data_IF_966747970820
#
_entry.id   IF_966747970820
#
_cell.length_a   1.000
_cell.length_b   1.000
_cell.length_c   1.000
_cell.angle_alpha   90.00
_cell.angle_beta   90.00
_cell.angle_gamma   90.00
#
_symmetry.space_group_name_H-M   'P 1'
#
loop_
_entity.id
_entity.type
_entity.pdbx_description
1 polymer ?
#
# COMPACT_ATOMS: atom_id res chain seq x y z
N UNK A 1 -11.87 -13.84 -9.02
CA UNK A 1 -11.75 -13.03 -7.84
C UNK A 1 -10.50 -13.47 -7.54
N UNK A 2 -9.28 -13.24 -6.88
CA UNK A 2 -8.08 -13.81 -6.73
C UNK A 2 -8.27 -13.27 -4.45
N UNK A 3 -7.55 -13.97 -4.08
CA UNK A 3 -7.43 -14.00 -2.73
C UNK A 3 -7.26 -12.73 -2.35
N UNK A 4 -7.84 -12.64 -0.73
CA UNK A 4 -7.20 -10.76 -0.02
C UNK A 4 -6.00 -11.53 0.16
N UNK A 5 -5.47 -10.92 -0.04
CA UNK A 5 -3.80 -10.61 0.10
C UNK A 5 -3.74 -9.99 1.27
N UNK A 6 -4.20 -8.54 1.38
CA UNK A 6 -3.82 -7.82 2.59
C UNK A 6 -4.92 -7.77 3.06
N UNK A 7 -5.22 -7.30 4.61
CA UNK A 7 -6.31 -6.98 5.33
C UNK A 7 -5.46 -5.38 5.84
N UNK A 8 -7.09 -5.14 6.49
CA UNK A 8 -6.64 -3.71 7.41
C UNK A 8 -5.92 -3.88 8.65
N UNK A 9 -4.94 -2.71 8.76
CA UNK A 9 -3.58 -3.45 9.67
C UNK A 9 -2.49 -3.83 9.77
N UNK A 10 -2.29 -4.50 8.41
CA UNK A 10 -1.18 -5.03 8.00
C UNK A 10 -0.29 -4.05 7.60
N UNK A 11 0.91 -4.32 8.12
CA UNK A 11 1.90 -3.78 7.45
C UNK A 11 2.18 -3.77 6.11
N UNK A 12 2.82 -2.96 5.38
CA UNK A 12 2.93 -2.98 4.16
C UNK A 12 4.03 -2.64 3.49
N UNK A 13 4.53 -2.67 2.50
CA UNK A 13 5.88 -1.75 2.07
C UNK A 13 5.32 -1.22 0.77
N UNK A 14 5.51 0.26 1.06
CA UNK A 14 5.32 1.65 0.84
C UNK A 14 6.00 2.12 -0.57
N UNK A 15 5.86 1.53 -1.63
CA UNK A 15 6.97 2.17 -2.86
C UNK A 15 6.51 3.66 -3.53
N UNK A 16 7.00 4.34 -3.32
CA UNK A 16 6.87 5.62 -4.40
C UNK A 16 8.03 6.35 -5.28
N UNK A 17 7.71 7.29 -5.99
CA UNK A 17 8.83 7.68 -6.70
C UNK A 17 8.62 7.77 -8.29
N UNK A 18 9.55 8.41 -9.06
CA UNK A 18 9.67 8.43 -10.76
C UNK A 18 11.08 7.07 -11.13
N UNK A 19 10.92 7.38 -12.52
CA UNK A 19 12.01 6.19 -12.82
C UNK A 19 14.05 6.80 -13.10
N UNK A 20 13.97 7.95 -12.26
CA UNK A 20 15.20 8.20 -11.75
C UNK A 20 15.66 8.33 -10.24
N UNK A 21 14.16 7.95 -9.18
CA UNK A 21 14.44 7.57 -8.14
C UNK A 21 13.12 6.70 -7.43
N UNK A 22 13.59 5.77 -6.21
CA UNK A 22 12.66 5.40 -5.28
C UNK A 22 12.58 5.74 -4.06
N UNK A 23 11.64 6.35 -2.95
CA UNK A 23 11.22 5.88 -1.95
C UNK A 23 10.55 4.67 -1.26
N UNK A 24 10.98 4.35 -0.13
CA UNK A 24 10.31 2.98 0.34
C UNK A 24 10.56 2.93 1.25
N UNK A 25 9.20 2.92 2.30
CA UNK A 25 8.86 3.20 3.44
C UNK A 25 7.92 2.23 3.81
N UNK A 26 7.45 2.25 5.34
CA UNK A 26 6.40 1.42 5.97
C UNK A 26 5.41 1.93 6.22
N UNK A 27 4.39 1.69 5.80
CA UNK A 27 2.92 1.78 5.67
C UNK A 27 2.02 1.19 6.97
N UNK A 28 0.63 1.30 6.89
CA UNK A 28 -0.53 0.21 7.62
C UNK A 28 -1.53 0.68 6.49
N UNK A 29 -2.15 -0.59 6.28
CA UNK A 29 -3.34 -0.85 5.77
C UNK A 29 -4.67 -0.58 5.97
N UNK A 30 -4.98 0.56 5.86
CA UNK A 30 -6.60 1.01 6.13
C UNK A 30 -7.93 0.47 5.30
N UNK A 31 -7.47 -0.15 4.53
CA UNK A 31 -8.33 -1.16 4.21
C UNK A 31 -7.68 -2.59 3.15
N UNK A 32 -8.67 -3.71 3.28
CA UNK A 32 -8.56 -4.81 2.37
C UNK A 32 -8.19 -4.30 1.19
N UNK A 33 -7.68 -5.20 1.01
CA UNK A 33 -6.91 -5.43 -0.66
C UNK A 33 -6.72 -6.61 -1.19
N UNK A 34 -6.57 -6.79 -2.76
CA UNK A 34 -6.24 -7.89 -3.68
C UNK A 34 -4.94 -6.94 -4.57
N UNK A 35 -4.39 -7.96 -4.89
CA UNK A 35 -2.95 -7.49 -5.79
C UNK A 35 -4.19 -6.98 -7.41
N UNK A 36 -3.56 -5.92 -7.49
CA UNK A 36 -4.24 -5.44 -9.13
C UNK A 36 -5.11 -4.26 -7.61
N UNK A 37 -5.78 -4.19 -6.66
CA UNK A 37 -6.77 -3.35 -5.91
C UNK A 37 -5.53 -2.16 -5.51
N UNK A 38 -6.83 -1.14 -5.56
CA UNK A 38 -6.31 0.35 -4.83
C UNK A 38 -6.71 0.09 -3.64
N UNK A 39 -5.85 0.52 -2.80
CA UNK A 39 -6.24 0.02 -1.30
C UNK A 39 -5.84 1.33 -1.15
N UNK A 40 -6.25 1.91 0.62
CA UNK A 40 -5.61 3.10 1.34
C UNK A 40 -4.34 2.49 2.32
N UNK A 41 -3.47 3.52 2.50
CA UNK A 41 -2.83 2.94 3.60
C UNK A 41 -2.14 4.42 3.95
N UNK A 42 -1.82 4.18 5.55
CA UNK A 42 -1.15 5.16 6.46
C UNK A 42 -0.12 5.16 6.47
N UNK A 43 0.78 6.10 7.01
CA UNK A 43 1.94 6.27 6.90
C UNK A 43 2.31 6.49 8.26
N UNK A 44 1.54 6.86 9.20
CA UNK A 44 1.43 7.32 10.69
C UNK A 44 0.09 6.21 11.13
N UNK A 45 -0.42 6.23 12.35
CA UNK A 45 -1.65 5.73 12.73
C UNK A 45 -2.45 6.89 12.64
N UNK A 46 -2.13 8.44 13.24
CA UNK A 46 -3.06 9.56 13.00
C UNK A 46 -3.04 10.20 11.99
N UNK A 47 -1.95 9.41 10.97
CA UNK A 47 -1.71 10.50 9.77
C UNK A 47 -3.26 10.50 8.60
N UNK A 48 -3.23 10.99 7.72
CA UNK A 48 -4.56 11.12 6.53
C UNK A 48 -3.67 9.66 5.75
N UNK A 49 -4.53 8.52 5.40
CA UNK A 49 -4.72 7.87 4.31
C UNK A 49 -4.50 8.11 2.46
N UNK A 50 -3.41 7.62 2.36
CA UNK A 50 -3.07 7.77 1.21
C UNK A 50 -3.49 6.64 -0.08
N UNK A 51 -3.59 6.66 -1.24
CA UNK A 51 -4.55 5.94 -1.85
C UNK A 51 -3.12 4.95 -2.77
N UNK A 52 -3.01 3.79 -2.79
CA UNK A 52 -1.65 3.13 -4.04
C UNK A 52 -2.77 1.90 -4.78
N UNK A 53 -1.36 1.67 -5.55
CA UNK A 53 -1.86 0.16 -6.07
C UNK A 53 -1.19 -1.06 -5.32
N UNK A 54 -1.75 -2.28 -5.05
CA UNK A 54 -1.27 -3.61 -4.88
C UNK A 54 -0.84 -4.22 -5.46
N UNK A 55 0.63 -3.99 -5.86
CA UNK A 55 1.40 -4.62 -6.70
C UNK A 55 1.70 -6.32 -6.40
N UNK A 56 1.91 -6.53 -5.61
CA UNK A 56 2.16 -7.44 -4.83
C UNK A 56 1.60 -8.10 -3.53
N UNK A 57 1.58 -8.70 -2.96
CA UNK A 57 1.44 -9.10 -1.39
C UNK A 57 1.88 -8.57 -0.60
N UNK A 58 1.94 -7.56 -0.10
CA UNK A 58 1.85 -6.92 0.94
C UNK A 58 2.66 -5.56 0.47
N UNK A 59 2.78 -5.32 -0.92
CA UNK A 59 3.16 -4.48 -1.41
C UNK A 59 2.78 -2.69 -1.95
N UNK A 60 2.59 -1.86 -2.06
CA UNK A 60 1.79 -1.00 -2.49
C UNK A 60 2.51 0.01 -3.33
N UNK A 61 1.98 0.59 -4.30
CA UNK A 61 2.74 1.81 -5.16
C UNK A 61 2.11 2.74 -5.01
N UNK A 62 2.78 3.95 -5.07
CA UNK A 62 1.76 5.47 -5.37
C UNK A 62 2.32 6.10 -6.46
N UNK A 63 1.54 6.96 -7.13
CA UNK A 63 2.44 6.74 -8.59
C UNK A 63 1.78 8.30 -8.36
#
# INVERSE_FOLDING_TARGET
MGPIVVRRGDTLTVVTGADSFSVVSAGIADSDGRVGDRVKVKMTPAGPAIVGQLTDPGTIRIF
#
